data_IF_492965977787
#
_entry.id   IF_492965977787
#
_cell.length_a   1.000
_cell.length_b   1.000
_cell.length_c   1.000
_cell.angle_alpha   90.00
_cell.angle_beta   90.00
_cell.angle_gamma   90.00
#
_symmetry.space_group_name_H-M   'P 1'
#
loop_
_entity.id
_entity.type
_entity.pdbx_description
1 polymer ?
#
# COMPACT_ATOMS: atom_id res chain seq x y z
N UNK A 1 -25.81 17.00 -3.93
CA UNK A 1 -24.57 15.96 -4.55
C UNK A 1 -23.50 16.44 -4.01
N UNK A 2 -22.80 15.88 -3.50
CA UNK A 2 -20.99 15.74 -3.18
C UNK A 2 -21.07 15.08 -4.11
N UNK A 3 -19.96 16.02 -4.48
CA UNK A 3 -18.82 15.50 -5.75
C UNK A 3 -17.58 15.77 -5.11
N UNK A 4 -16.90 14.49 -4.47
CA UNK A 4 -15.74 14.21 -4.00
C UNK A 4 -14.95 14.05 -5.34
N UNK A 5 -13.46 14.51 -5.42
CA UNK A 5 -13.13 14.19 -6.46
C UNK A 5 -11.23 14.20 -6.14
N UNK A 6 -11.62 13.83 -4.74
CA UNK A 6 -10.08 13.74 -3.75
C UNK A 6 -9.97 11.99 -3.73
N UNK A 7 -8.10 11.61 -4.61
CA UNK A 7 -8.21 10.34 -4.46
C UNK A 7 -7.58 9.41 -3.40
N UNK A 8 -7.60 8.70 -2.66
CA UNK A 8 -6.85 8.26 -1.52
C UNK A 8 -5.83 8.07 -1.72
N UNK A 9 -4.95 8.77 -0.29
CA UNK A 9 -3.33 8.76 -0.27
C UNK A 9 -2.83 7.92 0.66
N UNK A 10 -1.60 7.13 -0.22
CA UNK A 10 -1.05 6.19 0.45
C UNK A 10 0.07 7.03 1.42
N UNK A 11 0.54 6.61 2.41
CA UNK A 11 1.31 7.04 3.18
C UNK A 11 2.92 5.85 3.60
N UNK A 12 3.61 5.61 3.32
CA UNK A 12 4.46 4.74 3.50
C UNK A 12 5.45 5.18 4.90
N UNK A 13 4.91 4.42 5.30
CA UNK A 13 5.57 4.86 7.35
C UNK A 13 6.90 3.83 7.33
N UNK A 14 7.05 2.66 7.07
CA UNK A 14 8.55 1.92 6.83
C UNK A 14 8.50 1.19 6.03
N UNK A 15 9.85 0.88 6.07
CA UNK A 15 10.44 -0.57 5.05
C UNK A 15 11.05 -0.96 6.00
N UNK A 16 11.36 -2.31 6.28
CA UNK A 16 12.01 -3.00 7.05
C UNK A 16 12.49 -4.37 6.55
N UNK A 17 13.31 -4.81 7.22
CA UNK A 17 14.15 -6.26 6.83
C UNK A 17 13.70 -7.02 7.97
N UNK A 18 13.00 -7.94 8.10
CA UNK A 18 12.99 -9.00 9.23
C UNK A 18 13.11 -10.32 8.99
N UNK A 19 14.07 -11.04 9.38
CA UNK A 19 14.08 -12.55 9.51
C UNK A 19 13.98 -13.19 8.45
N UNK A 20 14.63 -12.18 7.17
CA UNK A 20 14.97 -12.90 5.90
C UNK A 20 13.21 -12.55 4.84
N UNK A 21 12.69 -11.87 5.45
CA UNK A 21 11.57 -11.48 4.13
C UNK A 21 11.24 -9.73 5.06
N UNK A 22 11.14 -8.40 3.83
CA UNK A 22 10.46 -7.60 3.78
C UNK A 22 9.46 -7.11 4.01
N UNK A 23 9.16 -6.29 5.32
CA UNK A 23 7.93 -5.75 5.69
C UNK A 23 7.83 -3.86 5.38
N UNK A 24 6.43 -4.04 5.06
CA UNK A 24 6.10 -2.44 4.46
C UNK A 24 5.22 -2.29 5.29
N UNK A 25 5.27 -1.25 5.79
CA UNK A 25 3.92 -0.41 6.97
C UNK A 25 3.48 0.89 6.02
N UNK A 26 2.37 1.01 5.94
CA UNK A 26 2.05 2.01 5.26
C UNK A 26 0.23 2.15 5.68
N UNK A 27 -0.28 3.45 5.50
CA UNK A 27 -1.13 3.82 5.87
C UNK A 27 -2.52 4.04 4.55
N UNK A 28 -3.29 4.15 4.37
CA UNK A 28 -4.16 4.87 3.34
C UNK A 28 -5.52 5.55 3.52
N UNK A 29 -5.60 6.78 3.29
CA UNK A 29 -6.84 7.63 3.97
C UNK A 29 -6.67 8.24 2.81
N UNK A 30 -8.62 8.41 3.16
CA UNK A 30 -9.34 9.11 1.86
C UNK A 30 -10.44 9.98 2.78
N UNK A 31 -10.68 11.18 2.55
CA UNK A 31 -11.07 12.29 3.34
C UNK A 31 -12.78 11.87 2.99
N UNK A 32 -13.33 11.17 2.38
CA UNK A 32 -14.87 11.28 2.04
C UNK A 32 -15.28 9.96 1.67
N UNK A 33 -14.57 8.97 1.32
CA UNK A 33 -14.90 7.72 0.79
C UNK A 33 -14.34 6.46 1.64
N UNK A 34 -14.69 4.82 1.85
CA UNK A 34 -13.88 4.58 2.60
C UNK A 34 -12.89 3.73 1.58
N UNK A 35 -12.01 3.20 1.85
CA UNK A 35 -10.75 2.48 1.36
C UNK A 35 -11.59 1.21 0.99
N UNK A 36 -11.77 0.97 -0.47
CA UNK A 36 -12.46 -0.67 -0.49
C UNK A 36 -11.01 -2.12 -1.06
N UNK A 37 -10.24 -1.42 -1.84
CA UNK A 37 -9.05 -2.26 -2.49
C UNK A 37 -7.75 -1.40 -1.80
N UNK A 38 -6.89 -2.63 -1.63
CA UNK A 38 -5.49 -2.08 -1.93
C UNK A 38 -4.92 -3.03 -2.58
N UNK A 39 -4.09 -3.13 -3.36
CA UNK A 39 -3.31 -3.73 -4.00
C UNK A 39 -2.15 -3.54 -4.60
N UNK A 40 -0.96 -4.97 -4.67
CA UNK A 40 0.65 -4.26 -5.14
C UNK A 40 1.12 -5.49 -5.88
N UNK A 41 1.70 -4.76 -6.70
CA UNK A 41 2.56 -5.43 -8.04
C UNK A 41 4.09 -4.87 -7.80
N UNK A 42 5.02 -6.35 -8.46
CA UNK A 42 6.36 -6.03 -8.34
C UNK A 42 7.19 -5.59 -9.94
N UNK A 43 6.01 -5.99 -10.72
CA UNK A 43 5.98 -5.75 -12.28
C UNK A 43 5.09 -4.82 -13.15
N UNK A 44 4.35 -4.29 -11.98
CA UNK A 44 3.32 -3.60 -12.70
C UNK A 44 2.23 -4.11 -13.64
N UNK A 45 2.11 -5.02 -13.90
CA UNK A 45 1.36 -6.51 -14.43
C UNK A 45 0.45 -7.09 -13.65
N UNK A 46 0.81 -7.61 -12.54
CA UNK A 46 0.01 -8.33 -11.81
C UNK A 46 -0.37 -7.66 -9.99
N UNK A 47 -1.25 -7.80 -10.60
CA UNK A 47 -1.86 -7.36 -8.70
C UNK A 47 -2.74 -8.21 -8.11
N UNK A 48 -2.41 -8.37 -6.88
CA UNK A 48 -2.07 -8.58 -5.61
C UNK A 48 -2.24 -8.16 -4.73
N UNK A 49 -3.98 -8.61 -4.22
CA UNK A 49 -4.65 -8.11 -2.69
C UNK A 49 -3.79 -7.70 -1.44
N UNK A 50 -4.12 -6.70 -0.90
CA UNK A 50 -3.71 -6.36 0.53
C UNK A 50 -5.17 -6.29 0.85
N UNK A 51 -4.61 -7.06 2.67
CA UNK A 51 -5.67 -6.78 3.72
C UNK A 51 -5.27 -5.78 4.50
N UNK A 52 -6.27 -5.04 5.49
CA UNK A 52 -5.71 -3.97 6.28
C UNK A 52 -5.66 -5.16 7.55
N UNK A 53 -5.17 -4.42 8.83
CA UNK A 53 -4.51 -5.04 9.85
C UNK A 53 -5.95 -5.74 10.24
N UNK A 54 -7.17 -4.96 10.42
CA UNK A 54 -8.27 -5.22 11.19
C UNK A 54 -8.94 -6.73 10.16
N UNK A 55 -8.53 -6.85 9.42
CA UNK A 55 -8.91 -7.44 8.15
C UNK A 55 -10.64 -7.22 6.87
N UNK A 56 -11.20 -6.19 7.36
CA UNK A 56 -11.73 -5.46 6.41
C UNK A 56 -11.76 -3.97 5.80
N UNK A 57 -11.94 -3.63 4.77
CA UNK A 57 -11.38 -2.39 4.15
C UNK A 57 -12.92 -1.48 3.93
N UNK A 58 -13.28 -1.36 4.95
CA UNK A 58 -14.42 -0.23 5.44
C UNK A 58 -14.53 0.87 6.33
N UNK A 59 -13.09 1.72 6.68
CA UNK A 59 -12.66 2.59 7.05
C UNK A 59 -12.27 3.92 5.87
N UNK A 60 -12.43 4.91 6.03
CA UNK A 60 -11.51 6.07 5.61
C UNK A 60 -10.47 6.29 5.68
N UNK A 61 -9.59 5.07 6.80
CA UNK A 61 -8.01 5.59 7.17
C UNK A 61 -8.43 3.89 7.59
N UNK A 62 -7.43 3.41 6.79
CA UNK A 62 -6.93 2.09 7.14
C UNK A 62 -5.31 1.78 7.11
N UNK A 63 -4.96 0.82 7.44
CA UNK A 63 -3.84 0.55 8.45
C UNK A 63 -3.30 -0.77 7.48
N UNK A 64 -2.16 -0.71 7.26
CA UNK A 64 -1.43 -2.39 6.13
C UNK A 64 -0.33 -2.94 6.68
N UNK A 65 0.17 -3.91 6.97
CA UNK A 65 1.70 -4.02 6.83
C UNK A 65 1.68 -5.49 5.91
N UNK A 66 2.31 -5.07 4.78
CA UNK A 66 2.46 -5.80 3.62
C UNK A 66 3.96 -7.07 3.84
N UNK A 67 3.92 -8.22 4.15
CA UNK A 67 4.82 -8.78 3.87
C UNK A 67 5.37 -9.52 2.88
N UNK A 68 6.59 -9.18 2.56
CA UNK A 68 7.11 -9.64 0.85
C UNK A 68 8.31 -11.11 1.80
N UNK A 69 8.14 -11.98 0.67
CA UNK A 69 8.83 -13.07 1.01
C UNK A 69 10.23 -12.67 0.43
N UNK A 70 11.63 -13.09 0.78
CA UNK A 70 12.66 -12.97 0.91
C UNK A 70 13.25 -10.99 0.41
N UNK A 71 14.15 -10.91 0.19
CA UNK A 71 14.63 -9.76 -0.17
C UNK A 71 14.00 -8.61 -1.34
N UNK A 72 13.41 -7.86 -1.35
CA UNK A 72 12.54 -6.96 -1.49
C UNK A 72 13.34 -6.41 -3.50
N UNK A 73 12.75 -6.53 -4.77
CA UNK A 73 13.09 -6.43 -5.67
C UNK A 73 14.10 -5.01 -5.81
N UNK A 74 15.15 -4.63 -6.09
CA UNK A 74 16.19 -3.46 -6.26
C UNK A 74 15.11 -2.08 -7.16
N UNK A 75 14.24 -2.53 -7.52
CA UNK A 75 13.08 -2.02 -8.70
C UNK A 75 12.26 -1.30 -7.87
N UNK A 76 12.01 -1.93 -6.38
CA UNK A 76 10.91 -1.43 -5.56
C UNK A 76 9.75 -2.20 -6.06
N UNK A 77 8.33 -2.24 -5.20
CA UNK A 77 7.00 -1.76 -5.70
C UNK A 77 6.29 -1.06 -5.71
N UNK A 78 5.04 -1.04 -6.49
CA UNK A 78 3.96 -0.41 -6.94
C UNK A 78 2.68 -0.58 -6.14
N UNK A 79 2.15 0.40 -5.01
CA UNK A 79 0.93 0.02 -4.38
C UNK A 79 -0.01 0.78 -4.98
N UNK A 80 -1.48 0.41 -5.24
CA UNK A 80 -2.19 0.80 -5.70
C UNK A 80 -3.84 0.70 -4.60
N UNK A 81 -3.89 1.90 -4.04
CA UNK A 81 -5.32 1.96 -3.35
C UNK A 81 -6.39 2.60 -4.53
N UNK A 82 -7.54 1.78 -4.59
CA UNK A 82 -8.77 2.07 -4.51
C UNK A 82 -10.26 2.12 -3.87
N UNK A 83 -10.79 3.32 -3.89
CA UNK A 83 -11.77 4.11 -2.73
C UNK A 83 -13.25 3.36 -3.06
N UNK A 84 -14.04 3.93 -2.58
CA UNK A 84 -15.46 3.05 -2.58
C UNK A 84 -16.16 3.66 -3.53
N UNK A 85 -15.58 4.80 -4.22
CA UNK A 85 -16.10 5.89 -5.36
C UNK A 85 -15.28 5.28 -6.33
N UNK A 86 -14.54 4.58 -6.69
CA UNK A 86 -13.81 4.20 -7.52
C UNK A 86 -12.62 5.34 -8.58
N UNK A 87 -12.18 6.56 -7.16
CA UNK A 87 -10.81 6.85 -7.48
C UNK A 87 -9.86 5.85 -6.99
N UNK A 88 -8.78 6.06 -7.87
CA UNK A 88 -7.56 5.18 -7.65
C UNK A 88 -5.87 6.26 -7.37
N UNK A 89 -4.91 5.71 -6.42
CA UNK A 89 -4.04 6.23 -6.26
C UNK A 89 -3.33 5.11 -6.79
N UNK A 90 -1.64 5.81 -6.42
CA UNK A 90 -1.05 4.71 -6.55
C UNK A 90 0.29 5.81 -5.77
N UNK A 91 1.36 4.79 -5.31
CA UNK A 91 2.76 4.70 -4.87
C UNK A 91 3.62 3.64 -4.81
N UNK A 92 4.65 4.94 -5.16
CA UNK A 92 5.84 3.56 -5.45
C UNK A 92 7.08 3.42 -3.91
N UNK A 93 7.19 2.18 -3.62
CA UNK A 93 7.72 1.83 -2.17
C UNK A 93 9.35 1.16 -3.13
N UNK A 94 10.62 2.12 -2.70
CA UNK A 94 11.84 2.19 -2.64
C UNK A 94 12.30 0.37 -1.36
N UNK A 95 13.04 -0.44 -1.95
CA UNK A 95 13.47 -1.36 -1.42
C UNK A 95 14.30 -0.95 0.21
N UNK A 96 14.30 -1.50 1.24
CA UNK A 96 15.13 -1.01 2.52
C UNK A 96 16.50 -0.68 1.85
N UNK A 97 16.70 0.45 2.20
CA UNK A 97 18.51 0.59 2.00
C UNK A 97 19.67 -0.09 3.06
N UNK A 98 20.61 -1.04 2.09
CA UNK A 98 21.33 -1.55 2.78
C UNK A 98 21.80 -1.16 3.15
N UNK A 99 22.64 -1.46 4.43
CA UNK A 99 23.88 -0.32 5.10
C UNK A 99 24.72 -0.39 4.41
N UNK A 100 25.62 0.37 3.51
CA UNK A 100 26.91 0.57 3.72
C UNK A 100 27.53 -0.33 4.34
N UNK A 101 28.31 -1.18 4.22
CA UNK A 101 30.00 -2.00 4.87
C UNK A 101 30.84 -0.86 5.06
#
# INVERSE_FOLDING_TARGET
>A
FDVDNSPPVIAISGVRTERGHTVIVFDVKDDHSPVKLVEFSEDGQRWRGVFPMDGIADSRAEHYELPIEGEMDPRGITLRATDSMNNISTAHVDPPRRPQR
#
